data_IF_101859048299
#
_entry.id   IF_101859048299
#
_cell.length_a   1.000
_cell.length_b   1.000
_cell.length_c   1.000
_cell.angle_alpha   90.00
_cell.angle_beta   90.00
_cell.angle_gamma   90.00
#
_symmetry.space_group_name_H-M   'P 1'
#
loop_
_entity.id
_entity.type
_entity.pdbx_description
1 polymer ?
#
# COMPACT_ATOMS: atom_id res chain seq x y z
N UNK A 1 13.12 -11.27 -23.90
CA UNK A 1 11.63 -11.58 -23.59
C UNK A 1 11.03 -11.06 -22.04
N UNK A 2 10.62 -10.03 -21.62
CA UNK A 2 9.77 -9.70 -20.55
C UNK A 2 9.41 -10.47 -20.09
N UNK A 3 10.16 -11.35 -18.57
CA UNK A 3 8.97 -12.09 -18.03
C UNK A 3 7.84 -11.56 -17.45
N UNK A 4 6.76 -12.52 -17.18
CA UNK A 4 5.52 -12.44 -17.09
C UNK A 4 5.69 -11.54 -15.13
N UNK A 5 6.66 -12.25 -14.26
CA UNK A 5 6.96 -11.81 -12.94
C UNK A 5 7.94 -10.52 -12.92
N UNK A 6 8.27 -9.87 -14.30
CA UNK A 6 8.94 -8.92 -14.07
C UNK A 6 7.97 -7.48 -14.86
N UNK A 7 6.95 -7.90 -15.43
CA UNK A 7 6.48 -6.94 -15.75
C UNK A 7 5.36 -6.66 -14.63
N UNK A 8 4.89 -7.72 -13.95
CA UNK A 8 3.68 -7.62 -12.64
C UNK A 8 4.52 -6.98 -11.74
N UNK A 9 5.43 -7.04 -11.02
CA UNK A 9 6.57 -6.61 -10.49
C UNK A 9 6.56 -5.11 -10.92
N UNK A 10 6.68 -4.41 -11.93
CA UNK A 10 7.27 -3.41 -12.76
C UNK A 10 5.91 -2.75 -12.71
N UNK A 11 4.94 -3.14 -12.85
CA UNK A 11 3.23 -2.75 -12.47
C UNK A 11 2.64 -2.36 -11.30
N UNK A 12 3.08 -3.39 -10.33
CA UNK A 12 2.62 -2.97 -9.15
C UNK A 12 3.96 -1.69 -8.29
N UNK A 13 5.27 -1.64 -9.05
CA UNK A 13 5.99 -0.19 -8.48
C UNK A 13 5.28 0.80 -8.88
N UNK A 14 4.92 0.53 -10.04
CA UNK A 14 4.65 1.91 -10.66
C UNK A 14 2.97 2.70 -10.21
N UNK A 15 2.66 1.39 -9.88
CA UNK A 15 0.91 1.70 -9.30
C UNK A 15 1.03 2.25 -7.59
N UNK A 16 2.25 1.82 -6.98
CA UNK A 16 2.77 2.00 -5.54
C UNK A 16 3.09 3.52 -5.68
N UNK A 17 3.74 4.04 -6.54
CA UNK A 17 4.06 5.46 -6.86
C UNK A 17 3.04 6.17 -7.20
N UNK A 18 2.49 5.97 -7.53
CA UNK A 18 1.21 6.59 -8.13
C UNK A 18 0.57 7.13 -6.81
N UNK A 19 0.18 5.68 -5.86
CA UNK A 19 -0.75 6.09 -4.81
C UNK A 19 -0.10 6.92 -4.02
N UNK A 20 1.52 6.99 -3.82
CA UNK A 20 1.84 7.66 -3.01
C UNK A 20 2.03 9.20 -3.32
N UNK A 21 2.16 9.49 -4.85
CA UNK A 21 1.91 11.01 -5.25
C UNK A 21 0.35 11.29 -5.10
N UNK A 22 -0.64 11.01 -5.27
CA UNK A 22 -1.64 10.91 -4.57
C UNK A 22 -1.91 11.66 -3.04
N UNK A 23 -0.89 11.36 -2.65
CA UNK A 23 -1.21 10.96 -1.01
C UNK A 23 -0.63 12.45 -0.65
N UNK A 24 0.33 12.55 -1.25
CA UNK A 24 0.59 13.79 -1.39
C UNK A 24 0.29 14.95 -2.29
N UNK A 25 0.03 15.00 -3.27
CA UNK A 25 -0.96 15.94 -3.60
C UNK A 25 -2.35 16.42 -3.44
N UNK A 26 -3.11 15.23 -2.65
CA UNK A 26 -4.27 15.47 -2.54
C UNK A 26 -4.37 16.64 -1.02
N UNK A 27 -3.17 16.95 -0.27
CA UNK A 27 -3.81 17.64 0.89
C UNK A 27 -3.46 18.98 0.60
N UNK A 28 -2.16 19.03 -0.92
CA UNK A 28 -1.40 20.30 -0.90
C UNK A 28 -2.59 21.01 -2.10
N UNK A 29 -3.18 20.40 -2.75
CA UNK A 29 -4.00 21.11 -3.43
C UNK A 29 -5.46 22.12 -2.71
N UNK A 30 -5.61 23.18 -3.01
CA UNK A 30 -7.03 24.38 -2.67
C UNK A 30 -7.97 24.17 -3.60
N UNK A 31 -7.84 23.64 -4.66
CA UNK A 31 -8.70 23.70 -5.24
C UNK A 31 -9.99 22.15 -5.30
N UNK A 32 -11.24 22.72 -5.06
CA UNK A 32 -12.22 21.75 -4.54
C UNK A 32 -12.35 20.45 -5.91
N UNK A 33 -12.47 21.03 -6.78
CA UNK A 33 -12.90 20.24 -7.77
C UNK A 33 -11.37 19.36 -8.36
N UNK A 34 -10.27 19.79 -8.51
CA UNK A 34 -9.49 19.16 -8.80
C UNK A 34 -8.71 18.11 -7.26
N UNK A 35 -9.38 18.46 -5.89
CA UNK A 35 -8.89 17.51 -5.08
C UNK A 35 -10.16 16.37 -4.86
N UNK A 36 -11.05 16.13 -5.45
CA UNK A 36 -11.97 15.03 -5.58
C UNK A 36 -11.71 14.37 -6.70
N UNK A 37 -11.33 15.04 -7.87
CA UNK A 37 -10.76 13.83 -9.23
C UNK A 37 -9.13 13.43 -8.82
N UNK A 38 -8.31 13.91 -8.07
CA UNK A 38 -7.38 13.62 -7.40
C UNK A 38 -8.18 12.37 -6.13
N UNK A 39 -8.35 12.43 -5.30
CA UNK A 39 -8.91 11.12 -4.42
C UNK A 39 -10.16 9.95 -5.69
N UNK A 40 -10.37 10.46 -6.49
CA UNK A 40 -11.37 9.02 -7.10
C UNK A 40 -10.14 8.52 -8.03
N UNK A 41 -9.30 9.18 -8.83
CA UNK A 41 -8.45 8.40 -8.93
C UNK A 41 -7.21 7.63 -8.52
N UNK A 42 -7.25 8.24 -7.08
CA UNK A 42 -6.23 7.37 -6.29
C UNK A 42 -7.08 6.15 -5.88
N UNK A 43 -8.31 6.44 -5.75
CA UNK A 43 -9.30 4.70 -5.32
C UNK A 43 -9.42 4.13 -6.27
N UNK A 44 -9.22 4.17 -7.60
CA UNK A 44 -9.01 3.30 -8.84
C UNK A 44 -7.78 2.91 -8.91
N UNK A 45 -6.67 3.53 -8.37
CA UNK A 45 -5.37 3.00 -8.54
C UNK A 45 -5.35 1.84 -7.29
N UNK A 46 -5.79 2.27 -5.70
CA UNK A 46 -6.01 1.23 -4.87
C UNK A 46 -6.85 -0.02 -5.45
N UNK A 47 -7.81 0.08 -5.86
CA UNK A 47 -8.96 -1.08 -6.69
C UNK A 47 -7.66 -2.04 -7.57
N UNK A 48 -6.54 -1.00 -8.36
CA UNK A 48 -5.92 -1.74 -9.58
C UNK A 48 -4.82 -2.36 -9.19
N UNK A 49 -4.39 -1.31 -8.08
CA UNK A 49 -2.96 -2.73 -7.07
C UNK A 49 -3.82 -3.69 -6.29
N UNK A 50 -4.85 -4.06 -5.66
CA UNK A 50 -5.42 -4.95 -5.09
C UNK A 50 -5.32 -5.85 -6.04
N UNK A 51 -6.56 -5.73 -7.48
CA UNK A 51 -6.44 -7.00 -8.14
C UNK A 51 -4.45 -7.34 -8.87
N UNK A 52 -4.16 -6.43 -8.94
CA UNK A 52 -2.79 -6.91 -9.53
C UNK A 52 -2.00 -7.77 -8.69
N UNK A 53 -2.22 -7.52 -7.30
CA UNK A 53 -1.52 -8.39 -5.98
C UNK A 53 -2.05 -9.24 -5.55
N UNK A 54 -3.65 -9.81 -5.88
CA UNK A 54 -4.06 -10.75 -5.82
C UNK A 54 -3.26 -12.01 -7.01
N UNK A 55 -3.77 -11.25 -8.09
CA UNK A 55 -3.09 -11.79 -9.59
C UNK A 55 -1.19 -12.37 -9.27
N UNK A 56 -0.66 -11.43 -8.82
CA UNK A 56 0.68 -11.53 -8.52
C UNK A 56 0.97 -12.42 -7.42
N UNK A 57 0.05 -12.54 -6.51
CA UNK A 57 0.13 -14.18 -5.78
C UNK A 57 -0.14 -15.28 -5.72
N UNK A 58 -1.63 -15.36 -6.22
CA UNK A 58 -1.89 -16.67 -7.22
C UNK A 58 -1.18 -17.27 -8.16
N UNK A 59 -0.07 -16.32 -8.72
CA UNK A 59 1.25 -16.70 -9.74
C UNK A 59 2.49 -17.26 -8.94
N UNK A 60 2.23 -16.76 -7.72
CA UNK A 60 3.33 -16.85 -6.72
C UNK A 60 4.63 -16.00 -6.95
N UNK A 61 3.90 -14.38 -7.97
CA UNK A 61 4.97 -14.01 -8.41
C UNK A 61 5.58 -13.02 -6.51
N UNK A 62 4.39 -12.53 -6.00
CA UNK A 62 4.53 -11.98 -4.87
C UNK A 62 4.36 -12.61 -3.52
N UNK A 63 5.44 -12.63 -2.83
CA UNK A 63 5.09 -13.01 -1.45
C UNK A 63 4.66 -11.90 -0.29
N UNK A 64 3.46 -12.12 0.46
CA UNK A 64 3.49 -11.08 1.55
C UNK A 64 4.47 -10.95 2.68
N UNK A 65 4.49 -10.66 3.36
CA UNK A 65 4.98 -10.10 4.44
C UNK A 65 4.66 -11.31 5.42
N UNK A 66 5.03 -11.86 5.98
CA UNK A 66 4.68 -12.99 7.25
C UNK A 66 3.86 -12.39 7.93
N UNK A 67 3.08 -12.82 8.76
CA UNK A 67 1.88 -12.06 9.64
C UNK A 67 3.36 -11.77 10.92
N UNK A 68 3.19 -10.94 11.45
CA UNK A 68 4.13 -10.73 12.92
C UNK A 68 3.73 -11.41 14.07
N UNK A 69 4.73 -12.28 14.71
CA UNK A 69 4.45 -13.22 15.62
C UNK A 69 3.71 -13.02 16.35
N UNK A 70 2.94 -13.96 17.55
CA UNK A 70 2.23 -13.45 18.51
C UNK A 70 3.34 -12.93 19.91
N UNK A 71 4.45 -13.27 19.72
CA UNK A 71 5.49 -12.81 20.91
C UNK A 71 5.87 -11.31 20.57
N UNK A 72 5.69 -11.24 19.26
CA UNK A 72 6.28 -9.39 18.84
C UNK A 72 5.34 -8.42 19.04
N UNK A 73 4.19 -9.09 18.96
CA UNK A 73 2.84 -8.72 19.63
C UNK A 73 2.26 -8.28 20.18
N UNK A 74 2.80 -9.04 21.38
CA UNK A 74 2.51 -8.92 22.82
C UNK A 74 3.65 -8.07 23.33
N UNK A 75 4.98 -8.14 22.77
CA UNK A 75 5.99 -7.20 23.04
C UNK A 75 5.45 -5.62 22.48
N UNK A 76 5.14 -5.75 21.60
CA UNK A 76 4.83 -4.21 21.44
C UNK A 76 3.95 -3.13 22.40
N UNK A 77 2.93 -4.45 22.39
CA UNK A 77 1.61 -4.27 23.71
C UNK A 77 2.23 -3.78 25.04
N UNK A 78 3.21 -5.10 25.54
CA UNK A 78 4.25 -4.27 26.75
C UNK A 78 4.50 -3.23 26.81
N UNK A 79 5.18 -2.82 25.59
CA UNK A 79 5.98 -1.48 25.64
C UNK A 79 4.89 -0.09 25.73
N UNK A 80 4.00 -0.29 25.10
CA UNK A 80 2.95 0.71 24.93
C UNK A 80 1.74 0.92 26.52
N UNK A 81 1.32 -0.66 26.92
CA UNK A 81 1.19 -0.30 27.54
C UNK A 81 1.53 -0.36 28.93
N UNK A 82 2.99 -0.10 29.13
CA UNK A 82 4.16 -0.09 30.62
C UNK A 82 4.20 1.34 30.64
N UNK A 83 4.27 1.72 29.37
CA UNK A 83 4.74 3.38 29.78
C UNK A 83 3.50 4.79 30.18
N UNK A 84 2.60 4.13 31.23
CA UNK A 84 1.76 5.24 31.99
C UNK A 84 2.00 4.95 33.08
N UNK A 85 3.27 4.69 33.95
CA UNK A 85 3.96 4.76 35.05
C UNK A 85 4.50 5.40 35.44
N UNK A 86 4.02 7.01 35.58
CA UNK A 86 4.42 7.77 36.40
C UNK A 86 5.43 9.08 36.16
#
# INVERSE_FOLDING_TARGET
>A
MLDEKTMVSDALTGVNGELTRFGEMIPQTENKELKQCLKQMRNECEMSQEKLYQVAREKSYYVPAAKASQQEIDHVKSVLSGGSMK
#
